data_IF_244208641408
#
_entry.id   IF_244208641408
#
_cell.length_a   1.000
_cell.length_b   1.000
_cell.length_c   1.000
_cell.angle_alpha   90.00
_cell.angle_beta   90.00
_cell.angle_gamma   90.00
#
_symmetry.space_group_name_H-M   'P 1'
#
loop_
_entity.id
_entity.type
_entity.pdbx_description
1 polymer ?
#
# COMPACT_ATOMS: atom_id res chain seq x y z
N UNK A 1 8.50 -35.76 48.43
CA UNK A 1 9.79 -36.12 47.45
C UNK A 1 10.54 -35.77 46.72
N UNK A 2 11.30 -34.87 47.48
CA UNK A 2 12.22 -33.78 46.98
C UNK A 2 12.91 -34.49 45.35
N UNK A 3 13.54 -34.25 44.36
CA UNK A 3 15.03 -33.66 43.70
C UNK A 3 14.76 -32.72 41.98
N UNK A 4 14.93 -31.75 42.43
CA UNK A 4 16.22 -30.96 42.37
C UNK A 4 17.22 -31.47 41.76
N UNK A 5 17.72 -31.46 39.93
CA UNK A 5 18.96 -31.51 40.33
C UNK A 5 18.97 -29.81 39.08
N UNK A 6 19.57 -29.00 39.18
CA UNK A 6 20.51 -28.34 38.70
C UNK A 6 21.42 -28.73 37.68
N UNK A 7 21.71 -27.98 36.57
CA UNK A 7 23.31 -27.91 35.72
C UNK A 7 23.28 -26.42 35.25
N UNK A 8 24.57 -25.36 35.75
CA UNK A 8 25.21 -24.37 35.74
C UNK A 8 26.24 -25.24 34.55
N UNK A 9 26.25 -24.66 33.54
CA UNK A 9 27.60 -24.68 33.16
C UNK A 9 28.25 -23.27 32.56
N UNK A 10 29.20 -23.11 33.79
CA UNK A 10 30.19 -21.60 33.26
C UNK A 10 31.15 -21.32 31.96
N UNK A 11 30.81 -19.74 31.77
CA UNK A 11 32.04 -19.35 30.85
C UNK A 11 32.95 -20.30 30.55
N UNK A 12 33.30 -19.82 29.14
CA UNK A 12 34.44 -20.07 28.59
C UNK A 12 35.18 -18.95 27.95
N UNK A 13 35.35 -17.10 28.25
CA UNK A 13 36.05 -15.99 28.50
C UNK A 13 37.06 -16.31 26.97
N UNK A 14 36.71 -15.97 25.46
CA UNK A 14 37.04 -15.92 24.22
C UNK A 14 37.34 -14.47 23.90
N UNK A 15 39.49 -14.42 24.93
CA UNK A 15 39.92 -13.16 24.54
C UNK A 15 39.57 -12.52 23.04
N UNK A 16 39.53 -10.95 23.45
CA UNK A 16 39.81 -10.00 22.63
C UNK A 16 41.49 -10.28 22.39
N UNK A 17 41.63 -9.87 20.61
CA UNK A 17 42.96 -8.84 20.00
C UNK A 17 42.78 -8.63 18.73
N UNK A 18 42.65 -7.06 18.06
CA UNK A 18 43.33 -6.79 17.08
C UNK A 18 43.53 -5.77 17.24
N UNK A 19 44.74 -5.18 17.37
CA UNK A 19 45.51 -3.59 17.49
C UNK A 19 45.93 -4.17 15.46
N UNK A 20 45.61 -3.07 14.73
CA UNK A 20 45.99 -2.62 13.35
C UNK A 20 46.13 -1.25 13.58
N UNK A 21 47.68 -0.79 13.85
CA UNK A 21 48.02 0.59 13.30
C UNK A 21 49.11 0.84 12.65
N UNK A 22 48.50 2.30 11.89
CA UNK A 22 49.83 2.56 10.32
C UNK A 22 49.42 2.81 9.28
N UNK A 23 49.44 3.52 8.04
CA UNK A 23 50.51 4.47 8.51
C UNK A 23 49.92 5.97 7.50
N UNK A 24 50.86 6.65 7.71
CA UNK A 24 51.42 8.18 7.83
C UNK A 24 50.72 8.64 6.13
N UNK A 25 50.69 9.78 6.48
CA UNK A 25 50.47 10.51 5.06
C UNK A 25 51.41 11.10 3.61
N UNK A 26 50.71 11.60 2.82
CA UNK A 26 51.74 12.88 1.94
C UNK A 26 51.03 13.96 1.97
N UNK A 27 51.74 15.20 1.74
CA UNK A 27 50.38 16.31 1.53
C UNK A 27 50.73 16.79 -0.28
N UNK A 28 50.40 17.66 -0.59
CA UNK A 28 50.35 18.27 -1.75
C UNK A 28 50.62 17.91 -3.21
N UNK A 29 50.23 18.11 -4.40
CA UNK A 29 49.38 19.96 -4.81
C UNK A 29 49.83 19.39 -6.21
N UNK A 30 49.07 20.31 -7.33
CA UNK A 30 49.26 21.10 -8.08
C UNK A 30 49.15 19.95 -9.82
N UNK A 31 48.87 21.11 -10.78
CA UNK A 31 48.47 19.96 -11.69
C UNK A 31 47.26 20.58 -12.85
N UNK A 32 47.13 21.34 -12.62
CA UNK A 32 46.06 21.77 -13.87
C UNK A 32 46.59 21.02 -15.63
N UNK A 33 45.61 20.64 -16.05
CA UNK A 33 45.61 20.18 -17.50
C UNK A 33 44.56 20.31 -17.67
N UNK A 34 44.12 20.73 -18.85
CA UNK A 34 42.77 21.19 -19.75
C UNK A 34 42.65 20.28 -20.63
N UNK A 35 41.76 19.46 -20.63
CA UNK A 35 41.23 18.70 -21.98
C UNK A 35 39.98 18.69 -22.38
N UNK A 36 39.97 19.92 -23.42
CA UNK A 36 38.70 19.79 -24.03
C UNK A 36 38.50 18.88 -24.91
N UNK A 37 37.35 17.96 -24.67
CA UNK A 37 36.84 16.87 -25.34
C UNK A 37 35.53 17.80 -26.30
N UNK A 38 35.67 18.13 -27.40
CA UNK A 38 34.73 18.48 -28.53
C UNK A 38 34.31 17.55 -29.10
N UNK A 39 32.88 17.37 -28.25
CA UNK A 39 32.11 16.17 -29.17
C UNK A 39 30.98 16.35 -29.99
N UNK A 40 31.58 16.46 -30.98
CA UNK A 40 30.90 16.40 -32.15
C UNK A 40 29.18 15.84 -32.38
N UNK A 41 28.72 16.87 -31.76
CA UNK A 41 26.83 16.66 -31.87
C UNK A 41 26.77 17.26 -33.25
N UNK A 42 26.57 16.01 -34.30
CA UNK A 42 25.51 16.36 -35.17
C UNK A 42 24.08 15.87 -34.97
N UNK A 43 23.46 16.76 -35.56
CA UNK A 43 22.12 17.56 -35.21
C UNK A 43 20.98 16.29 -36.44
N UNK A 44 21.20 14.96 -36.04
CA UNK A 44 19.89 13.92 -37.59
C UNK A 44 19.40 15.31 -37.61
N UNK A 45 18.82 15.30 -39.24
CA UNK A 45 17.87 15.92 -39.44
C UNK A 45 17.08 14.70 -39.72
N UNK A 46 16.07 14.36 -39.17
CA UNK A 46 14.97 13.46 -39.40
C UNK A 46 13.19 14.27 -39.29
N UNK A 47 13.17 14.23 -40.69
CA UNK A 47 11.53 15.29 -41.20
C UNK A 47 10.50 15.40 -39.98
N UNK A 48 9.72 15.42 -39.24
CA UNK A 48 7.66 15.15 -39.25
C UNK A 48 7.38 15.04 -40.55
N UNK A 49 7.49 13.40 -40.44
CA UNK A 49 6.50 12.74 -41.35
C UNK A 49 4.72 13.19 -41.81
N UNK A 50 4.32 13.78 -42.85
CA UNK A 50 3.00 14.38 -43.06
C UNK A 50 2.45 13.35 -43.31
N UNK A 51 1.67 12.83 -42.03
CA UNK A 51 0.24 12.22 -41.80
C UNK A 51 -1.24 11.87 -42.16
N UNK A 52 -1.16 12.96 -43.00
CA UNK A 52 -2.96 12.90 -43.29
C UNK A 52 -3.65 11.86 -43.82
N UNK A 53 -4.44 11.33 -42.44
CA UNK A 53 -4.65 10.27 -42.57
C UNK A 53 -6.54 10.37 -41.98
N UNK A 54 -7.49 11.21 -42.90
CA UNK A 54 -8.80 10.60 -43.14
C UNK A 54 -9.66 10.63 -41.91
N UNK A 55 -10.55 11.73 -41.75
CA UNK A 55 -12.19 11.86 -41.01
C UNK A 55 -12.56 10.13 -41.78
N UNK A 56 -13.02 9.73 -40.49
CA UNK A 56 -13.86 8.90 -39.76
C UNK A 56 -15.18 9.09 -39.37
N UNK A 57 -15.95 9.66 -39.60
CA UNK A 57 -17.74 9.89 -39.73
C UNK A 57 -18.26 8.79 -39.40
N UNK A 58 -18.11 7.75 -37.99
CA UNK A 58 -19.03 7.30 -37.53
C UNK A 58 -20.27 7.56 -36.96
N UNK A 59 -21.23 7.93 -37.65
CA UNK A 59 -23.12 7.84 -37.04
C UNK A 59 -23.13 6.88 -37.06
N UNK A 60 -23.33 6.05 -36.06
CA UNK A 60 -24.15 5.33 -35.98
C UNK A 60 -25.67 5.48 -34.83
N UNK A 61 -26.73 5.27 -35.20
CA UNK A 61 -27.71 5.71 -34.63
C UNK A 61 -28.06 5.12 -32.84
N UNK A 62 -28.79 5.70 -32.25
CA UNK A 62 -29.25 5.43 -30.82
C UNK A 62 -30.26 4.07 -31.11
N UNK A 63 -30.35 2.98 -30.58
CA UNK A 63 -31.30 2.13 -31.06
C UNK A 63 -32.45 1.97 -30.16
N UNK A 64 -33.63 3.16 -30.85
CA UNK A 64 -34.68 2.64 -29.89
C UNK A 64 -35.53 1.37 -29.40
N UNK A 65 -34.87 1.04 -28.78
CA UNK A 65 -35.92 -0.16 -28.17
C UNK A 65 -36.48 -0.03 -27.00
N UNK A 66 -37.98 0.85 -27.46
CA UNK A 66 -38.90 0.89 -26.65
C UNK A 66 -39.85 -0.73 -26.73
N UNK A 67 -39.75 -1.63 -25.27
CA UNK A 67 -40.26 -2.84 -25.47
C UNK A 67 -41.20 -2.97 -23.78
N UNK A 68 -42.27 -2.54 -24.21
CA UNK A 68 -43.28 -2.33 -22.73
C UNK A 68 -43.18 -3.05 -21.57
N UNK A 69 -43.58 -2.02 -20.83
CA UNK A 69 -44.28 -2.77 -19.01
C UNK A 69 -45.01 -3.91 -19.66
N UNK A 70 -44.76 -4.93 -19.08
CA UNK A 70 -45.37 -6.37 -19.22
C UNK A 70 -46.43 -5.96 -17.70
N UNK A 71 -47.55 -5.60 -17.94
CA UNK A 71 -48.77 -6.00 -17.30
C UNK A 71 -48.96 -7.58 -17.26
N UNK A 72 -49.02 -8.40 -15.93
CA UNK A 72 -49.10 -9.46 -15.57
C UNK A 72 -49.23 -10.17 -14.25
N UNK A 73 -50.24 -9.76 -13.54
CA UNK A 73 -51.33 -10.31 -12.96
C UNK A 73 -51.51 -11.47 -12.71
N UNK A 74 -50.86 -12.57 -11.29
CA UNK A 74 -50.93 -13.84 -11.36
C UNK A 74 -50.46 -13.72 -9.92
N UNK A 75 -51.28 -14.26 -9.00
CA UNK A 75 -51.43 -15.39 -7.86
C UNK A 75 -51.54 -14.77 -6.65
N UNK A 76 -52.24 -13.87 -5.61
CA UNK A 76 -52.51 -14.34 -4.17
C UNK A 76 -51.81 -15.55 -4.19
N UNK A 77 -50.98 -15.53 -3.46
CA UNK A 77 -50.92 -17.63 -2.82
C UNK A 77 -50.89 -17.20 -1.20
N UNK A 78 -52.44 -17.26 -0.59
CA UNK A 78 -52.62 -17.17 0.74
C UNK A 78 -51.80 -18.99 1.36
N UNK A 79 -50.88 -18.58 2.89
CA UNK A 79 -49.93 -19.27 3.45
C UNK A 79 -49.10 -19.37 4.27
N UNK A 80 -50.26 -18.54 5.38
CA UNK A 80 -49.75 -19.53 6.92
C UNK A 80 -48.22 -19.00 7.57
N UNK A 81 -47.83 -17.97 8.05
CA UNK A 81 -46.60 -18.31 9.58
C UNK A 81 -46.44 -16.64 10.03
N UNK A 82 -46.69 -16.57 11.39
CA UNK A 82 -45.86 -15.76 12.36
C UNK A 82 -45.87 -14.71 12.28
N UNK A 83 -46.79 -13.37 12.89
CA UNK A 83 -46.31 -11.85 13.08
C UNK A 83 -44.80 -12.48 13.90
N UNK A 84 -43.86 -12.32 13.92
CA UNK A 84 -42.55 -12.08 14.81
C UNK A 84 -42.22 -10.70 14.49
N UNK A 85 -42.54 -10.06 16.12
CA UNK A 85 -42.65 -8.83 16.20
C UNK A 85 -40.86 -8.11 15.79
N UNK A 86 -41.13 -7.06 14.74
CA UNK A 86 -40.25 -6.11 14.59
C UNK A 86 -40.38 -5.32 15.03
N UNK A 87 -38.79 -4.74 15.86
CA UNK A 87 -37.78 -4.10 16.04
C UNK A 87 -36.70 -3.95 15.95
N UNK A 88 -36.52 -2.90 14.92
CA UNK A 88 -35.61 -1.73 14.91
C UNK A 88 -34.08 -2.25 13.71
N UNK A 89 -34.62 -2.21 12.39
CA UNK A 89 -33.69 -1.80 11.35
C UNK A 89 -33.92 -0.67 11.14
N UNK A 90 -32.84 -0.49 11.95
CA UNK A 90 -31.83 0.81 12.03
C UNK A 90 -30.60 0.80 11.24
N UNK A 91 -29.93 0.34 10.46
CA UNK A 91 -28.57 0.46 9.77
C UNK A 91 -28.60 0.81 7.83
N UNK A 92 -29.70 2.16 8.04
CA UNK A 92 -29.17 2.53 6.15
C UNK A 92 -27.76 2.84 6.49
N UNK A 93 -26.88 2.25 5.87
CA UNK A 93 -25.49 2.24 5.73
C UNK A 93 -24.39 1.24 4.84
N UNK A 94 -25.05 2.05 3.84
CA UNK A 94 -24.08 1.41 2.57
C UNK A 94 -23.64 0.27 2.70
N UNK A 95 -23.69 -0.70 1.24
CA UNK A 95 -22.94 -1.79 1.17
C UNK A 95 -21.35 -1.74 0.54
N UNK A 96 -20.76 -2.60 1.23
CA UNK A 96 -19.88 -3.05 0.31
C UNK A 96 -18.36 -4.12 1.01
N UNK A 97 -18.70 -5.10 2.01
CA UNK A 97 -17.67 -5.52 2.46
C UNK A 97 -18.46 -6.50 3.57
N UNK A 98 -19.20 -7.59 3.16
CA UNK A 98 -18.78 -8.76 4.15
C UNK A 98 -17.57 -8.64 5.09
N UNK A 99 -17.53 -8.47 6.95
CA UNK A 99 -16.44 -8.61 7.25
C UNK A 99 -15.85 -10.19 6.79
N UNK A 100 -15.00 -10.25 6.17
CA UNK A 100 -14.14 -11.39 5.59
C UNK A 100 -13.12 -11.51 6.28
N UNK A 101 -12.12 -12.41 6.19
CA UNK A 101 -11.31 -12.96 7.06
C UNK A 101 -10.22 -12.01 6.62
N UNK A 102 -10.62 -10.47 7.46
CA UNK A 102 -9.44 -9.59 6.74
C UNK A 102 -8.79 -9.08 7.66
N UNK A 103 -8.01 -8.96 8.05
CA UNK A 103 -7.18 -8.25 9.26
C UNK A 103 -5.68 -6.90 9.10
N UNK A 104 -6.14 -6.41 10.18
CA UNK A 104 -5.42 -5.21 9.37
C UNK A 104 -3.83 -5.32 10.63
N UNK A 105 -2.14 -4.90 10.10
CA UNK A 105 -1.62 -4.94 11.38
C UNK A 105 -1.28 -3.16 10.63
N UNK A 106 -0.35 -2.68 11.84
CA UNK A 106 0.83 -1.63 11.45
C UNK A 106 1.54 -1.32 12.21
N UNK A 107 2.71 -1.29 11.80
CA UNK A 107 4.07 -1.05 12.58
C UNK A 107 4.87 -0.13 12.03
N UNK A 108 5.51 0.67 13.06
CA UNK A 108 6.60 1.55 12.69
C UNK A 108 7.93 0.73 13.12
N UNK A 109 8.39 1.55 11.84
CA UNK A 109 10.07 0.94 11.49
C UNK A 109 11.30 2.25 11.68
N UNK A 110 11.65 2.82 13.25
CA UNK A 110 12.48 3.48 12.85
C UNK A 110 13.84 2.95 12.11
N UNK A 111 14.25 4.19 11.69
CA UNK A 111 15.82 3.71 10.68
C UNK A 111 16.40 5.33 10.05
N UNK A 112 16.97 4.64 9.20
CA UNK A 112 17.48 5.98 8.05
C UNK A 112 16.27 7.08 7.60
N UNK A 113 15.72 6.04 6.56
CA UNK A 113 13.84 6.49 6.79
C UNK A 113 12.87 6.14 7.96
N UNK A 114 12.33 6.84 8.14
CA UNK A 114 11.25 6.08 9.09
C UNK A 114 9.99 6.02 8.28
N UNK A 115 9.62 4.61 8.56
CA UNK A 115 8.66 4.04 8.04
C UNK A 115 7.40 3.74 8.53
N UNK A 116 6.03 3.34 8.31
CA UNK A 116 5.23 2.72 8.86
C UNK A 116 4.65 1.79 7.52
N UNK A 117 4.86 0.50 8.23
CA UNK A 117 4.13 -0.72 7.26
C UNK A 117 2.31 -0.66 7.60
N UNK A 118 1.27 -0.94 6.65
CA UNK A 118 0.10 -0.79 7.21
C UNK A 118 0.00 -2.34 5.92
N UNK A 119 -0.46 -3.49 6.56
CA UNK A 119 -0.20 -4.32 6.37
C UNK A 119 -2.18 -5.00 6.26
N UNK A 120 -3.12 -5.37 4.64
CA UNK A 120 -4.36 -6.12 5.04
C UNK A 120 -3.71 -7.53 4.52
N UNK A 121 -4.22 -8.53 5.31
CA UNK A 121 -4.27 -9.27 5.27
C UNK A 121 -5.71 -10.30 4.80
N UNK A 122 -5.82 -11.11 3.85
CA UNK A 122 -7.40 -11.46 3.15
C UNK A 122 -6.94 -12.84 3.15
N UNK A 123 -8.19 -13.71 4.00
CA UNK A 123 -7.73 -14.90 3.75
C UNK A 123 -8.56 -16.07 2.67
N UNK A 124 -9.43 -14.83 2.67
CA UNK A 124 -10.81 -15.51 1.82
C UNK A 124 -10.19 -15.13 0.19
N UNK A 125 -9.40 -14.11 0.05
CA UNK A 125 -9.16 -14.05 -1.18
C UNK A 125 -7.26 -14.78 -1.11
N UNK A 126 -6.72 -15.19 -0.25
CA UNK A 126 -5.00 -15.78 -0.19
C UNK A 126 -4.34 -14.32 -0.26
N UNK A 127 -4.74 -13.31 -0.57
CA UNK A 127 -3.91 -12.02 -0.79
C UNK A 127 -3.41 -11.31 0.53
N UNK A 128 -2.39 -10.50 0.70
CA UNK A 128 -1.52 -9.64 1.62
C UNK A 128 -1.23 -8.16 0.75
N UNK A 129 -1.66 -7.36 0.99
CA UNK A 129 -1.70 -5.85 0.66
C UNK A 129 -0.59 -4.84 1.27
N UNK A 130 0.69 -4.94 1.40
CA UNK A 130 1.12 -3.59 2.31
C UNK A 130 1.08 -2.65 1.68
N UNK A 131 1.08 -1.52 2.42
CA UNK A 131 1.13 -0.16 2.13
C UNK A 131 2.41 0.24 2.76
N UNK A 132 3.73 0.97 2.10
CA UNK A 132 4.31 1.43 2.77
C UNK A 132 4.30 3.12 2.50
N UNK A 133 4.25 3.58 4.14
CA UNK A 133 4.24 5.05 4.64
C UNK A 133 5.85 5.48 4.58
N UNK A 134 6.13 6.85 4.54
CA UNK A 134 7.45 6.98 4.66
C UNK A 134 7.98 8.52 4.60
N UNK A 135 8.59 9.02 5.52
CA UNK A 135 8.98 10.34 6.08
C UNK A 135 10.71 10.08 5.96
N UNK A 136 11.30 11.48 6.05
CA UNK A 136 10.25 12.76 5.09
C UNK A 136 9.82 11.91 3.61
N UNK A 137 8.57 12.67 3.49
CA UNK A 137 7.54 12.79 1.97
C UNK A 137 8.83 12.26 0.76
N UNK A 138 8.59 11.22 0.34
CA UNK A 138 9.05 11.61 -1.45
C UNK A 138 8.45 12.32 -2.26
N UNK A 139 8.81 11.78 -3.55
CA UNK A 139 7.75 12.20 -4.51
C UNK A 139 6.20 11.40 -4.32
N UNK A 140 5.50 11.79 -4.26
CA UNK A 140 4.03 11.55 -3.78
C UNK A 140 2.83 10.98 -5.49
N UNK A 141 3.26 9.84 -5.85
CA UNK A 141 2.64 9.60 -7.35
C UNK A 141 1.06 9.23 -6.91
N UNK A 142 0.75 8.78 -5.60
CA UNK A 142 -0.89 8.43 -5.61
C UNK A 142 -1.58 9.67 -5.32
N UNK A 143 -2.91 9.71 -5.36
CA UNK A 143 -3.80 10.56 -5.11
C UNK A 143 -4.54 10.34 -3.83
N UNK A 144 -3.78 10.17 -2.68
CA UNK A 144 -4.16 9.89 -1.39
C UNK A 144 -3.64 10.91 -0.33
N UNK A 145 -4.61 11.33 -0.04
CA UNK A 145 -4.35 12.58 1.40
C UNK A 145 -3.60 11.84 2.59
N UNK A 146 -2.26 12.44 2.64
CA UNK A 146 -1.04 11.94 4.53
C UNK A 146 -1.06 13.56 4.82
N UNK A 147 -0.81 13.34 5.98
CA UNK A 147 0.04 14.33 6.96
C UNK A 147 1.44 14.56 5.70
N UNK A 148 1.08 16.67 6.39
CA UNK A 148 2.73 16.45 5.72
C UNK A 148 4.27 16.23 6.60
N UNK A 149 5.13 15.91 5.30
CA UNK A 149 6.37 15.26 5.58
C UNK A 149 5.99 13.44 5.39
N UNK A 150 4.68 13.32 5.21
CA UNK A 150 4.93 11.55 4.82
C UNK A 150 4.27 11.74 3.78
N UNK A 151 4.81 10.14 2.71
CA UNK A 151 3.57 9.51 1.29
C UNK A 151 3.68 8.51 1.36
N UNK A 152 3.20 7.83 0.64
CA UNK A 152 3.21 6.07 -0.07
C UNK A 152 4.59 5.82 -0.76
N UNK A 153 5.58 5.46 -0.10
CA UNK A 153 7.03 4.67 -0.83
C UNK A 153 6.17 3.70 -1.65
N UNK A 154 5.40 3.14 -1.58
CA UNK A 154 5.39 1.13 -2.39
C UNK A 154 3.74 1.04 -1.92
N UNK A 155 2.94 0.40 -2.79
CA UNK A 155 1.76 -0.12 -2.23
C UNK A 155 2.19 -1.88 -3.19
N UNK A 156 1.92 -2.97 -2.23
CA UNK A 156 2.01 -3.76 -2.70
C UNK A 156 0.85 -4.88 -2.75
N UNK A 157 0.49 -6.08 -3.90
CA UNK A 157 -0.31 -7.01 -3.55
C UNK A 157 0.44 -8.33 -3.46
N UNK A 158 0.37 -8.97 -2.86
CA UNK A 158 0.84 -10.75 -2.64
C UNK A 158 0.07 -11.63 -2.35
N UNK A 159 0.83 -12.59 -2.83
CA UNK A 159 -0.09 -14.00 -2.19
C UNK A 159 0.88 -15.10 -1.84
N UNK A 160 1.16 -15.86 -0.86
CA UNK A 160 -0.24 -16.05 0.23
C UNK A 160 -0.52 -14.62 1.57
N UNK A 161 -1.71 -14.78 1.98
CA UNK A 161 -2.50 -14.13 2.82
C UNK A 161 -1.39 -13.25 4.36
N UNK A 162 -0.15 -14.07 4.71
CA UNK A 162 0.30 -14.10 5.59
C UNK A 162 1.71 -13.12 5.31
N UNK A 163 1.71 -12.37 4.17
CA UNK A 163 2.58 -11.26 3.57
C UNK A 163 4.20 -12.03 3.98
N UNK A 164 4.68 -13.84 3.91
CA UNK A 164 5.64 -14.15 3.92
C UNK A 164 6.41 -14.06 2.83
N UNK A 165 5.78 -13.80 1.57
CA UNK A 165 6.50 -13.58 0.18
C UNK A 165 6.52 -12.41 -0.08
N UNK A 166 7.59 -11.57 -0.11
CA UNK A 166 7.57 -10.01 -0.44
C UNK A 166 8.24 -9.93 -1.95
N UNK A 167 8.34 -11.31 -2.96
CA UNK A 167 8.95 -11.20 -4.26
C UNK A 167 8.28 -11.35 -5.52
N UNK A 168 7.08 -11.17 -5.45
CA UNK A 168 6.09 -11.42 -6.33
C UNK A 168 4.73 -9.88 -6.75
N UNK A 169 5.36 -9.01 -6.19
CA UNK A 169 4.69 -7.75 -6.63
C UNK A 169 3.77 -7.44 -7.79
N UNK A 170 2.74 -7.50 -7.44
CA UNK A 170 1.70 -6.45 -8.08
C UNK A 170 1.83 -5.05 -8.06
N UNK A 171 2.39 -4.69 -8.00
CA UNK A 171 3.24 -2.86 -7.56
C UNK A 171 1.73 -2.27 -7.96
N UNK A 172 0.92 -1.79 -7.05
CA UNK A 172 0.16 -0.88 -7.21
C UNK A 172 0.40 0.82 -7.45
N UNK A 173 -0.26 1.50 -8.72
CA UNK A 173 0.79 2.70 -8.65
C UNK A 173 -0.16 4.00 -8.40
N UNK A 174 -1.38 3.79 -8.85
CA UNK A 174 -2.33 4.69 -8.34
C UNK A 174 -3.60 4.06 -7.02
N UNK A 175 -4.07 4.88 -6.66
CA UNK A 175 -5.43 5.11 -5.67
C UNK A 175 -5.80 5.97 -5.08
N UNK A 176 -6.91 6.22 -4.66
CA UNK A 176 -7.35 7.70 -3.98
C UNK A 176 -7.83 7.19 -2.62
N UNK A 177 -8.10 8.40 -2.02
CA UNK A 177 -8.44 8.44 -0.23
C UNK A 177 -7.79 9.28 0.97
N UNK A 178 -7.77 9.00 2.00
CA UNK A 178 -7.27 9.38 3.15
C UNK A 178 -6.27 8.66 4.47
N UNK A 179 -5.47 8.98 4.59
CA UNK A 179 -4.57 8.39 5.73
C UNK A 179 -4.49 9.26 6.50
N UNK A 180 -5.24 9.34 7.94
CA UNK A 180 -5.05 10.32 9.02
C UNK A 180 -4.49 9.37 10.25
N UNK A 181 -3.39 10.83 10.85
CA UNK A 181 -3.16 10.26 11.85
C UNK A 181 -3.26 11.15 13.12
N UNK A 182 -3.49 9.94 13.85
CA UNK A 182 -4.62 10.62 15.14
C UNK A 182 -3.61 11.12 16.70
N UNK A 183 -2.61 10.07 17.45
CA UNK A 183 -1.91 10.55 17.71
C UNK A 183 -0.61 10.27 17.79
N UNK A 184 0.48 11.25 18.43
CA UNK A 184 1.90 10.59 18.03
C UNK A 184 2.84 10.19 19.25
N UNK A 185 3.38 9.61 18.66
CA UNK A 185 4.78 8.88 19.91
C UNK A 185 5.61 10.42 20.66
N UNK A 186 5.83 9.89 21.78
CA UNK A 186 7.09 10.87 22.67
C UNK A 186 7.70 11.88 21.89
N UNK A 187 7.69 11.62 20.47
CA UNK A 187 9.30 12.13 20.02
C UNK A 187 8.06 12.94 18.31
N UNK A 188 7.26 13.27 18.38
CA UNK A 188 6.22 13.71 17.36
C UNK A 188 6.09 13.09 16.41
N UNK A 189 7.15 11.96 16.05
CA UNK A 189 7.67 10.82 14.92
C UNK A 189 6.73 10.14 13.98
N UNK A 190 6.53 9.18 15.08
CA UNK A 190 5.32 8.26 14.61
C UNK A 190 4.04 8.42 15.27
N UNK A 191 2.72 7.99 14.59
CA UNK A 191 1.83 7.71 14.58
C UNK A 191 1.29 6.34 15.75
N UNK A 192 0.61 7.05 16.73
CA UNK A 192 0.66 5.90 17.59
C UNK A 192 -0.97 4.99 17.39
N UNK A 193 -2.01 6.04 16.67
CA UNK A 193 -2.87 5.83 15.45
C UNK A 193 -3.20 5.93 14.08
N UNK A 194 -3.64 5.41 13.61
CA UNK A 194 -3.88 5.18 12.54
C UNK A 194 -5.41 5.14 12.08
N UNK A 195 -6.02 6.34 10.70
CA UNK A 195 -7.31 5.77 9.90
C UNK A 195 -6.98 5.62 8.70
N UNK A 196 -7.31 4.43 8.02
CA UNK A 196 -6.82 4.24 6.46
C UNK A 196 -8.35 4.17 5.74
N UNK A 197 -8.71 4.88 4.78
CA UNK A 197 -9.95 5.09 4.05
C UNK A 197 -9.20 5.05 2.55
N UNK A 198 -8.90 4.32 1.94
CA UNK A 198 -8.01 4.06 0.29
C UNK A 198 -8.44 3.34 -0.55
N UNK A 199 -9.00 3.40 -1.65
CA UNK A 199 -8.96 2.86 -2.77
C UNK A 199 -7.76 2.69 -3.54
N UNK A 200 -7.42 1.32 -3.63
CA UNK A 200 -6.18 1.06 -4.62
C UNK A 200 -6.81 0.68 -6.28
N UNK A 201 -6.14 1.17 -6.80
CA UNK A 201 -6.70 0.44 -8.57
C UNK A 201 -5.57 -0.92 -8.62
N UNK A 202 -6.00 -2.16 -8.97
CA UNK A 202 -5.47 -3.17 -8.92
C UNK A 202 -5.85 -4.03 -10.33
N UNK A 203 -5.01 -4.70 -11.37
CA UNK A 203 -5.09 -5.36 -12.03
C UNK A 203 -6.27 -6.35 -12.38
N UNK A 204 -6.74 -6.50 -11.22
CA UNK A 204 -7.81 -7.48 -10.96
C UNK A 204 -9.22 -7.54 -11.50
N UNK A 205 -9.96 -8.83 -10.76
CA UNK A 205 -11.59 -8.50 -10.82
C UNK A 205 -12.10 -8.57 -9.66
N UNK A 206 -12.34 -8.01 -8.71
CA UNK A 206 -12.89 -6.24 -8.78
C UNK A 206 -11.56 -5.20 -9.29
N UNK A 207 -11.67 -4.62 -10.05
CA UNK A 207 -10.55 -3.70 -10.67
C UNK A 207 -9.80 -2.77 -9.13
N UNK A 208 -10.49 -2.36 -8.33
CA UNK A 208 -10.24 -1.85 -7.18
C UNK A 208 -10.12 -2.67 -5.53
N UNK A 209 -9.24 -2.28 -4.81
CA UNK A 209 -9.11 -2.83 -3.62
C UNK A 209 -9.32 -2.22 -2.32
N UNK A 210 -10.32 -2.24 -1.90
CA UNK A 210 -10.75 -1.12 -0.61
C UNK A 210 -10.23 -1.95 0.56
N UNK A 211 -8.97 -0.35 1.10
CA UNK A 211 -8.17 -0.62 2.08
C UNK A 211 -8.89 0.62 3.58
N UNK A 212 -10.16 -0.13 4.05
CA UNK A 212 -10.61 0.60 5.23
C UNK A 212 -10.45 -0.31 6.25
N UNK A 213 -10.32 0.41 7.29
CA UNK A 213 -9.72 0.60 8.42
C UNK A 213 -9.64 1.87 9.78
N UNK A 214 -10.16 1.49 10.92
CA UNK A 214 -10.23 2.87 11.81
C UNK A 214 -9.77 2.50 13.15
N UNK A 215 -8.71 3.39 13.48
CA UNK A 215 -8.05 3.26 14.91
C UNK A 215 -7.43 2.47 14.61
N UNK A 216 -6.35 2.07 14.06
CA UNK A 216 -5.50 0.88 13.78
C UNK A 216 -4.50 1.22 14.62
N UNK A 217 -3.90 0.19 15.55
CA UNK A 217 -2.49 0.45 16.49
C UNK A 217 -1.79 0.15 15.98
N UNK A 218 -0.43 1.25 15.84
CA UNK A 218 1.01 1.06 15.32
C UNK A 218 1.68 0.82 16.11
N UNK A 219 2.17 -0.90 15.97
CA UNK A 219 3.07 -1.30 16.79
C UNK A 219 4.12 -0.77 16.59
N UNK A 220 5.09 -0.45 17.96
CA UNK A 220 6.57 0.05 18.07
C UNK A 220 6.28 1.46 17.94
N UNK A 221 5.39 2.60 18.00
CA UNK A 221 5.46 3.97 17.86
C UNK A 221 4.94 4.11 19.43
N UNK A 222 3.79 3.38 20.01
CA UNK A 222 3.66 3.38 21.21
C UNK A 222 2.90 2.07 21.85
#
# INVERSE_FOLDING_TARGET
MFYSTSRSWLCACSLLLWAGCGDDGTPAGDGTETSSGDGDGDPGDGDPGDGDGDDGDGDGDPGDGDGDPGDGDGDTGDGDGDTGDGDGDGDTGDGDGDPGNVTYTAVAQPGGLDRVFIERHDEDTDTCTRVVLVSPALIQTFNVQLPDNWSIESVTNNQPADCSVLDFDEQIESGTGVIEFLDFDQFDIFPCTINVDVQFDVAGDPPTLDFSVMNLAVMGAC
#
